data_IF_143543629408
#
_entry.id   IF_143543629408
#
_cell.length_a   1.000
_cell.length_b   1.000
_cell.length_c   1.000
_cell.angle_alpha   90.00
_cell.angle_beta   90.00
_cell.angle_gamma   90.00
#
_symmetry.space_group_name_H-M   'P 1'
#
loop_
_entity.id
_entity.type
_entity.pdbx_description
1 polymer ?
#
# COMPACT_ATOMS: atom_id res chain seq x y z
N UNK A 1 9.83 -16.83 12.62
CA UNK A 1 9.03 -17.32 11.28
C UNK A 1 9.93 -17.29 10.57
N UNK A 2 9.99 -18.84 9.70
CA UNK A 2 10.98 -18.58 8.69
C UNK A 2 9.78 -18.40 7.44
N UNK A 3 10.73 -17.55 6.44
CA UNK A 3 9.93 -17.51 5.58
C UNK A 3 9.03 -18.70 4.49
N UNK A 4 8.06 -18.54 4.25
CA UNK A 4 7.70 -19.65 3.31
C UNK A 4 8.27 -19.70 1.99
N UNK A 5 8.12 -21.25 1.56
CA UNK A 5 8.78 -21.14 0.43
C UNK A 5 8.08 -20.49 -0.84
N UNK A 6 6.52 -20.11 -0.88
CA UNK A 6 6.11 -19.45 -1.57
C UNK A 6 6.95 -17.97 -1.68
N UNK A 7 7.25 -17.27 -0.37
CA UNK A 7 7.43 -16.14 0.13
C UNK A 7 9.00 -15.57 -1.19
N UNK A 8 9.88 -17.16 -0.50
CA UNK A 8 11.08 -16.95 -1.44
C UNK A 8 11.25 -17.13 -2.92
N UNK A 9 10.09 -18.17 -3.77
CA UNK A 9 9.73 -18.14 -4.97
C UNK A 9 9.55 -16.49 -5.37
N UNK A 10 8.44 -15.84 -4.87
CA UNK A 10 7.58 -14.61 -5.08
C UNK A 10 9.27 -13.44 -5.56
N UNK A 11 9.65 -13.63 -4.37
CA UNK A 11 11.12 -12.84 -4.03
C UNK A 11 12.02 -12.62 -5.12
N UNK A 12 12.33 -14.28 -5.43
CA UNK A 12 13.31 -14.16 -6.33
C UNK A 12 12.87 -14.55 -7.65
N UNK A 13 11.46 -14.39 -8.43
CA UNK A 13 11.03 -14.32 -9.52
C UNK A 13 10.56 -12.87 -9.84
N UNK A 14 10.89 -11.61 -8.91
CA UNK A 14 10.74 -10.31 -8.90
C UNK A 14 12.14 -9.91 -8.93
N UNK A 15 12.98 -10.28 -7.93
CA UNK A 15 14.44 -9.66 -7.87
C UNK A 15 15.55 -10.11 -9.01
N UNK A 16 15.14 -11.25 -9.31
CA UNK A 16 16.03 -12.13 -10.16
C UNK A 16 16.14 -11.02 -12.18
N UNK A 17 15.10 -11.15 -12.30
CA UNK A 17 15.14 -9.95 -13.27
C UNK A 17 14.82 -8.55 -13.28
N UNK A 18 14.69 -8.13 -11.99
CA UNK A 18 15.25 -6.85 -11.90
C UNK A 18 16.41 -6.21 -11.91
N UNK A 19 17.27 -7.14 -11.15
CA UNK A 19 18.93 -7.22 -11.03
C UNK A 19 20.10 -7.63 -12.51
N UNK A 20 18.67 -8.74 -13.26
CA UNK A 20 19.35 -8.93 -14.37
C UNK A 20 19.68 -7.56 -15.32
N UNK A 21 18.50 -6.85 -15.76
CA UNK A 21 17.96 -5.51 -15.55
C UNK A 21 18.65 -4.84 -15.69
N UNK A 22 19.27 -4.20 -14.59
CA UNK A 22 20.64 -3.62 -14.05
C UNK A 22 21.62 -3.85 -14.61
N UNK A 23 22.31 -5.45 -14.70
CA UNK A 23 23.32 -5.63 -15.03
C UNK A 23 23.71 -5.65 -16.60
N UNK A 24 22.55 -5.85 -17.20
CA UNK A 24 21.89 -5.41 -18.77
C UNK A 24 22.78 -3.73 -18.94
N UNK A 25 21.79 -3.13 -18.52
CA UNK A 25 21.95 -1.76 -18.18
C UNK A 25 23.81 -1.49 -18.13
N UNK A 26 24.14 -1.74 -17.21
CA UNK A 26 26.04 -1.32 -16.84
C UNK A 26 26.73 -2.06 -17.82
N UNK A 27 26.51 -3.37 -18.06
CA UNK A 27 27.03 -4.19 -19.18
C UNK A 27 27.12 -3.36 -20.64
N UNK A 28 25.90 -2.77 -21.06
CA UNK A 28 25.68 -1.89 -22.68
C UNK A 28 26.74 -1.01 -22.36
N UNK A 29 26.54 -0.59 -21.05
CA UNK A 29 27.14 1.19 -21.09
C UNK A 29 28.82 0.98 -21.12
N UNK A 30 28.96 0.18 -20.11
CA UNK A 30 30.66 -0.43 -20.48
C UNK A 30 31.05 -0.92 -21.71
N UNK A 31 30.29 -1.76 -22.55
CA UNK A 31 30.62 -2.47 -23.61
C UNK A 31 30.99 -1.39 -24.82
N UNK A 32 29.86 -0.33 -24.69
CA UNK A 32 30.17 0.84 -25.58
C UNK A 32 31.58 1.90 -25.78
N UNK A 33 32.19 1.17 -27.00
CA UNK A 33 33.57 1.64 -26.63
C UNK A 33 33.38 3.27 -27.36
N UNK A 34 33.04 4.08 -27.86
CA UNK A 34 32.46 5.16 -28.44
C UNK A 34 32.46 6.48 -27.22
N UNK A 35 32.16 6.29 -26.13
CA UNK A 35 31.99 6.88 -24.86
C UNK A 35 33.64 6.67 -24.03
N UNK A 36 34.13 8.44 -24.07
CA UNK A 36 35.21 8.76 -22.90
C UNK A 36 34.67 8.31 -21.82
N UNK A 37 35.33 7.85 -20.90
CA UNK A 37 35.22 7.10 -19.26
C UNK A 37 34.49 8.55 -18.63
N UNK A 38 34.24 9.40 -19.05
CA UNK A 38 33.68 10.22 -17.91
C UNK A 38 32.65 10.50 -18.46
N UNK A 39 32.05 10.16 -19.64
CA UNK A 39 30.61 10.02 -20.28
C UNK A 39 29.05 8.92 -19.95
N UNK A 40 30.80 7.61 -19.77
CA UNK A 40 30.04 6.67 -18.97
C UNK A 40 29.70 6.94 -17.58
N UNK A 41 30.11 7.41 -16.94
CA UNK A 41 29.93 7.71 -15.47
C UNK A 41 29.07 8.56 -14.93
N UNK A 42 29.34 9.22 -15.84
CA UNK A 42 27.64 10.74 -15.78
C UNK A 42 26.31 9.76 -16.69
N UNK A 43 26.56 8.92 -17.56
CA UNK A 43 25.58 7.96 -18.12
C UNK A 43 24.76 6.92 -17.09
N UNK A 44 25.60 6.57 -16.13
CA UNK A 44 25.25 5.45 -15.35
C UNK A 44 24.63 6.66 -14.25
N UNK A 45 24.83 7.49 -13.72
CA UNK A 45 24.43 8.78 -12.49
C UNK A 45 23.11 8.67 -13.71
N UNK A 46 23.18 9.49 -14.80
CA UNK A 46 21.66 9.62 -14.75
C UNK A 46 20.73 8.36 -15.21
N UNK A 47 21.13 7.34 -15.36
CA UNK A 47 20.16 6.38 -15.32
C UNK A 47 19.45 5.83 -13.97
N UNK A 48 20.69 5.61 -12.89
CA UNK A 48 20.38 5.95 -11.34
C UNK A 48 19.48 6.81 -10.73
N UNK A 49 19.40 8.10 -11.01
CA UNK A 49 18.87 9.11 -10.71
C UNK A 49 17.72 9.31 -11.64
N UNK A 50 17.40 8.67 -13.34
CA UNK A 50 16.03 8.91 -13.70
C UNK A 50 15.31 7.41 -12.57
N UNK A 51 15.60 6.59 -12.63
CA UNK A 51 15.00 5.51 -11.46
C UNK A 51 14.09 6.47 -10.59
N UNK A 52 15.33 6.92 -9.51
CA UNK A 52 14.76 8.09 -8.70
C UNK A 52 13.98 8.31 -8.84
N UNK A 53 13.64 9.40 -10.38
CA UNK A 53 12.65 10.46 -10.28
C UNK A 53 11.32 10.00 -11.06
N UNK A 54 11.49 8.51 -11.54
CA UNK A 54 9.99 7.84 -11.37
C UNK A 54 9.32 7.27 -10.29
N UNK A 55 9.80 7.55 -9.26
CA UNK A 55 9.82 7.02 -7.79
C UNK A 55 9.07 8.74 -7.31
N UNK A 56 9.76 9.75 -7.29
CA UNK A 56 9.32 11.06 -7.11
C UNK A 56 8.46 11.32 -7.84
N UNK A 57 8.30 11.12 -9.08
CA UNK A 57 7.31 11.62 -9.90
C UNK A 57 5.72 10.74 -9.42
N UNK A 58 5.80 9.35 -9.08
CA UNK A 58 4.78 8.94 -8.58
C UNK A 58 4.65 9.47 -7.15
N UNK A 59 5.30 9.47 -6.71
CA UNK A 59 5.13 9.93 -5.14
C UNK A 59 4.63 11.26 -5.27
N UNK A 60 4.64 12.47 -6.12
CA UNK A 60 4.16 13.69 -6.34
C UNK A 60 2.40 13.18 -6.65
N UNK A 61 2.26 12.22 -7.70
CA UNK A 61 1.01 11.44 -8.31
C UNK A 61 0.22 11.32 -7.40
N UNK A 62 0.84 10.83 -6.06
CA UNK A 62 -0.26 10.58 -5.15
C UNK A 62 -0.98 11.74 -4.41
N UNK A 63 -2.29 12.06 -4.71
CA UNK A 63 -2.67 12.78 -3.79
C UNK A 63 -2.46 13.02 -1.93
N UNK A 64 -2.00 13.97 -1.23
CA UNK A 64 -1.70 13.77 -0.17
C UNK A 64 -2.49 12.64 0.63
N UNK A 65 -2.25 11.62 1.49
CA UNK A 65 -2.26 11.14 2.78
C UNK A 65 -2.71 12.17 3.83
N UNK A 66 -4.35 11.97 4.16
CA UNK A 66 -4.32 13.32 5.43
C UNK A 66 -3.69 13.37 6.66
N UNK A 67 -3.57 14.10 7.18
CA UNK A 67 -2.52 13.87 8.50
C UNK A 67 -3.28 13.08 9.24
N UNK A 68 -2.33 11.86 9.79
CA UNK A 68 -2.93 10.70 10.86
C UNK A 68 -2.81 12.01 12.20
N UNK A 69 -4.33 12.02 12.53
CA UNK A 69 -5.28 12.72 13.90
C UNK A 69 -6.31 12.26 13.82
N UNK A 70 -6.92 12.10 12.90
CA UNK A 70 -8.33 11.37 12.97
C UNK A 70 -8.34 10.36 11.37
N UNK A 71 -9.23 9.24 11.57
CA UNK A 71 -9.68 8.48 10.51
C UNK A 71 -8.59 7.38 10.21
N UNK A 72 -8.81 6.34 10.74
CA UNK A 72 -8.71 4.46 10.62
C UNK A 72 -9.74 4.63 9.61
N UNK A 73 -9.31 5.04 8.33
CA UNK A 73 -10.38 5.19 7.48
C UNK A 73 -9.21 4.47 6.06
N UNK A 74 -8.79 3.26 5.69
CA UNK A 74 -8.40 2.79 4.87
C UNK A 74 -8.89 1.38 5.47
N UNK A 75 -9.77 0.38 5.14
CA UNK A 75 -9.85 -0.78 5.45
C UNK A 75 -10.77 -1.20 6.66
N UNK A 76 -11.38 -0.18 7.28
CA UNK A 76 -12.39 -0.72 8.31
C UNK A 76 -13.33 -1.63 7.29
N UNK A 77 -13.24 -2.74 7.55
CA UNK A 77 -14.05 -3.90 6.56
C UNK A 77 -15.54 -3.59 7.20
N UNK A 78 -16.51 -3.34 6.23
CA UNK A 78 -18.14 -3.05 6.89
C UNK A 78 -18.27 -3.70 7.76
N UNK A 79 -18.53 -5.13 8.16
CA UNK A 79 -18.61 -5.64 9.45
C UNK A 79 -18.08 -4.59 10.25
N UNK A 80 -16.23 -4.33 11.16
CA UNK A 80 -16.55 -3.74 11.44
C UNK A 80 -16.83 -2.60 12.34
N UNK A 81 -17.48 -1.52 11.24
CA UNK A 81 -18.49 -0.53 11.54
C UNK A 81 -19.45 -0.96 11.77
N UNK A 82 -19.77 -1.91 11.27
CA UNK A 82 -21.72 -2.19 11.94
C UNK A 82 -21.18 -2.64 13.36
N UNK A 83 -20.26 -3.72 13.78
CA UNK A 83 -20.48 -3.90 14.88
C UNK A 83 -19.83 -3.03 15.88
N UNK A 84 -19.87 -2.18 15.37
CA UNK A 84 -19.24 -0.53 16.36
C UNK A 84 -20.74 -0.33 16.79
N UNK A 85 -21.34 0.29 15.61
CA UNK A 85 -22.82 0.50 15.69
C UNK A 85 -24.00 -0.09 16.46
N UNK A 86 -23.99 -1.38 16.08
CA UNK A 86 -24.73 -2.63 17.78
C UNK A 86 -23.70 -2.34 19.17
N UNK A 87 -22.62 -2.30 19.20
CA UNK A 87 -22.83 -2.39 20.50
C UNK A 87 -22.75 -0.48 21.16
N UNK A 88 -22.97 0.23 20.25
CA UNK A 88 -23.37 1.63 20.79
C UNK A 88 -25.00 1.43 20.84
N UNK A 89 -25.66 0.72 19.89
CA UNK A 89 -27.01 0.64 20.40
C UNK A 89 -27.45 -0.43 21.74
N UNK A 90 -26.81 -1.36 21.80
CA UNK A 90 -26.51 -1.71 23.09
C UNK A 90 -26.79 -1.84 24.59
N UNK A 91 -25.12 -0.55 24.12
CA UNK A 91 -24.93 0.31 25.61
C UNK A 91 -26.32 1.13 25.68
N UNK A 92 -26.92 1.87 25.05
CA UNK A 92 -27.94 2.30 24.97
C UNK A 92 -29.37 2.05 25.52
N UNK A 93 -29.57 0.59 24.76
CA UNK A 93 -30.53 0.13 25.66
C UNK A 93 -30.21 -0.39 26.86
N UNK A 94 -29.10 -0.89 27.02
CA UNK A 94 -28.62 -1.35 28.64
C UNK A 94 -29.28 -0.22 29.55
N UNK A 95 -28.67 0.78 29.04
CA UNK A 95 -28.85 2.46 29.44
C UNK A 95 -30.17 2.78 30.03
N UNK A 96 -31.23 1.87 29.34
CA UNK A 96 -32.91 2.62 29.35
C UNK A 96 -32.98 3.47 28.27
N UNK A 97 -32.25 4.07 27.63
CA UNK A 97 -32.30 5.38 26.85
C UNK A 97 -33.09 4.95 25.47
N UNK A 98 -33.45 3.97 25.59
CA UNK A 98 -34.03 3.05 24.15
C UNK A 98 -35.19 2.01 24.24
N UNK A 99 -36.26 2.22 23.94
CA UNK A 99 -36.96 1.19 24.38
C UNK A 99 -36.84 0.45 23.06
N UNK A 100 -37.32 -1.02 23.65
CA UNK A 100 -37.14 -2.60 23.17
C UNK A 100 -37.51 -2.85 21.62
N UNK A 101 -38.58 -1.62 21.04
CA UNK A 101 -39.14 -1.86 19.82
C UNK A 101 -38.07 -1.00 19.07
N UNK A 102 -37.55 0.64 19.62
CA UNK A 102 -37.08 0.98 18.72
C UNK A 102 -35.34 0.48 18.25
N UNK A 103 -35.13 -0.40 19.53
CA UNK A 103 -34.27 -1.09 19.94
C UNK A 103 -33.93 -2.72 18.09
N UNK A 104 -35.01 -2.89 18.20
CA UNK A 104 -35.13 -4.05 17.14
C UNK A 104 -35.15 -3.57 15.77
N UNK A 105 -36.23 -2.26 15.72
CA UNK A 105 -35.72 -1.62 14.26
C UNK A 105 -34.51 -1.10 13.83
N UNK A 106 -33.18 -0.52 14.81
CA UNK A 106 -32.40 -0.23 14.69
C UNK A 106 -31.29 -1.58 14.12
N UNK A 107 -31.41 -2.23 14.82
CA UNK A 107 -30.41 -3.88 14.88
C UNK A 107 -30.97 -3.96 13.21
N UNK A 108 -32.06 -4.35 12.68
CA UNK A 108 -32.54 -4.81 11.64
C UNK A 108 -32.26 -3.87 10.73
N UNK A 109 -32.39 -2.70 10.61
CA UNK A 109 -31.13 -1.61 9.84
C UNK A 109 -29.73 -1.51 9.50
N UNK A 110 -29.45 -1.97 10.73
CA UNK A 110 -28.23 -2.48 10.79
C UNK A 110 -27.45 -3.19 9.73
N UNK A 111 -28.47 -4.20 10.23
CA UNK A 111 -27.85 -5.89 9.71
C UNK A 111 -28.20 -6.07 8.34
N UNK A 112 -29.23 -4.86 7.81
CA UNK A 112 -29.89 -5.53 6.40
C UNK A 112 -30.49 -6.74 6.46
N UNK A 113 -31.38 -7.19 7.27
CA UNK A 113 -32.29 -8.24 7.53
C UNK A 113 -33.75 -8.13 7.72
#
# INVERSE_FOLDING_TARGET
>A
MDPTPAVIATFVAFTLPLIALWIAVFYHLVRRKDLRRRRKVAWAIAIVVLSYVGIAAYAISIPAPVPKGKATDLTIPESSQKVSQLEHLVAAHRAGTINDDDFEHQKRAILQV
#
